data_IF_299564679700
#
_entry.id   IF_299564679700
#
_cell.length_a   1.000
_cell.length_b   1.000
_cell.length_c   1.000
_cell.angle_alpha   90.00
_cell.angle_beta   90.00
_cell.angle_gamma   90.00
#
_symmetry.space_group_name_H-M   'P 1'
#
loop_
_entity.id
_entity.type
_entity.pdbx_description
1 polymer ?
#
# COMPACT_ATOMS: atom_id res chain seq x y z
N UNK A 1 -23.75 12.56 -4.08
CA UNK A 1 -24.20 11.88 -5.56
C UNK A 1 -23.69 10.16 -5.42
N UNK A 2 -24.78 9.33 -5.33
CA UNK A 2 -24.32 8.22 -5.37
C UNK A 2 -23.93 7.12 -6.78
N UNK A 3 -22.92 6.49 -6.51
CA UNK A 3 -22.54 5.28 -7.54
C UNK A 3 -23.59 4.90 -8.02
N UNK A 4 -23.95 4.77 -9.43
CA UNK A 4 -24.46 3.87 -9.85
C UNK A 4 -24.26 2.26 -10.05
N UNK A 5 -25.60 1.38 -10.05
CA UNK A 5 -24.62 -0.43 -9.82
C UNK A 5 -24.28 -0.62 -10.94
N UNK A 6 -24.33 0.09 -12.42
CA UNK A 6 -22.97 0.42 -13.61
C UNK A 6 -22.12 0.87 -13.04
N UNK A 7 -22.11 1.27 -12.15
CA UNK A 7 -20.38 2.06 -12.36
C UNK A 7 -19.56 0.88 -11.15
N UNK A 8 -20.27 0.53 -10.20
CA UNK A 8 -19.66 -0.21 -9.27
C UNK A 8 -19.15 -2.04 -10.14
N UNK A 9 -20.09 -2.10 -11.31
CA UNK A 9 -20.04 -3.73 -12.01
C UNK A 9 -19.08 -3.11 -12.54
N UNK A 10 -18.70 -1.81 -13.44
CA UNK A 10 -17.45 -1.49 -14.59
C UNK A 10 -16.16 -1.69 -13.54
N UNK A 11 -16.17 -1.32 -12.43
CA UNK A 11 -14.89 -1.30 -11.62
C UNK A 11 -14.64 -2.61 -11.31
N UNK A 12 -15.57 -3.46 -11.01
CA UNK A 12 -15.34 -5.17 -11.05
C UNK A 12 -14.82 -5.94 -11.67
N UNK A 13 -15.20 -5.43 -13.10
CA UNK A 13 -14.93 -5.66 -14.48
C UNK A 13 -13.37 -5.22 -14.89
N UNK A 14 -13.02 -4.52 -14.18
CA UNK A 14 -12.30 -3.45 -15.19
C UNK A 14 -10.78 -3.53 -14.14
N UNK A 15 -10.86 -3.69 -13.08
CA UNK A 15 -9.40 -3.45 -11.84
C UNK A 15 -9.90 -4.98 -11.31
N UNK A 16 -8.79 -5.37 -12.10
CA UNK A 16 -8.03 -6.82 -11.39
C UNK A 16 -7.76 -6.80 -9.84
N UNK A 17 -7.56 -7.82 -9.56
CA UNK A 17 -6.90 -7.66 -8.01
C UNK A 17 -6.05 -7.88 -7.96
N UNK A 18 -4.74 -8.91 -9.11
CA UNK A 18 -3.62 -8.85 -9.25
C UNK A 18 -3.11 -7.21 -9.48
N UNK A 19 -3.56 -6.52 -10.37
CA UNK A 19 -3.44 -4.92 -10.46
C UNK A 19 -3.67 -4.31 -9.01
N UNK A 20 -4.19 -4.19 -8.45
CA UNK A 20 -4.60 -3.89 -6.90
C UNK A 20 -3.45 -4.15 -6.21
N UNK A 21 -3.53 -5.43 -6.07
CA UNK A 21 -2.10 -5.82 -4.74
C UNK A 21 -1.05 -5.57 -5.49
N UNK A 22 -0.88 -5.48 -6.68
CA UNK A 22 1.15 -4.55 -7.47
C UNK A 22 0.72 -2.75 -7.11
N UNK A 23 -0.29 -2.41 -7.50
CA UNK A 23 -0.10 -1.13 -7.66
C UNK A 23 -0.71 -0.55 -6.21
N UNK A 24 -1.01 -0.75 -5.11
CA UNK A 24 -1.96 -0.37 -3.97
C UNK A 24 -1.20 -0.82 -2.95
N UNK A 25 -1.41 -2.22 -2.42
CA UNK A 25 -1.05 -3.49 -1.74
C UNK A 25 0.34 -3.07 -1.63
N UNK A 26 1.16 -3.43 -2.21
CA UNK A 26 2.65 -3.34 -2.42
C UNK A 26 3.15 -2.14 -2.26
N UNK A 27 2.82 -0.73 -3.02
CA UNK A 27 2.68 0.42 -2.20
C UNK A 27 2.99 1.01 -1.18
N UNK A 28 2.16 0.02 -0.32
CA UNK A 28 1.60 0.38 0.94
C UNK A 28 2.15 -0.49 2.42
N UNK A 29 2.96 -1.67 1.62
CA UNK A 29 3.00 -2.72 2.49
C UNK A 29 4.39 -3.14 1.62
N UNK A 30 5.48 -2.81 1.05
CA UNK A 30 6.13 -3.15 0.67
C UNK A 30 7.45 -3.88 1.26
N UNK A 31 7.65 -3.79 2.52
CA UNK A 31 8.23 -4.58 3.42
C UNK A 31 7.65 -5.76 3.77
N UNK A 32 6.14 -6.13 3.36
CA UNK A 32 5.55 -7.79 3.47
C UNK A 32 5.95 -8.54 2.26
N UNK A 33 5.68 -8.20 1.21
CA UNK A 33 6.26 -8.45 -0.20
C UNK A 33 7.69 -8.71 -0.69
N UNK A 34 8.29 -8.20 -0.29
CA UNK A 34 9.85 -8.21 -0.20
C UNK A 34 10.51 -9.69 -0.82
N UNK A 35 10.34 -10.83 -0.46
CA UNK A 35 10.72 -11.67 -0.57
C UNK A 35 9.55 -13.00 -1.39
N UNK A 36 8.65 -12.61 -1.42
CA UNK A 36 7.73 -13.07 -2.51
C UNK A 36 7.43 -12.43 -3.72
N UNK A 37 7.45 -12.68 -4.44
CA UNK A 37 7.65 -12.18 -6.12
C UNK A 37 5.88 -12.60 -6.05
N UNK A 38 4.67 -11.47 -5.85
CA UNK A 38 3.73 -12.02 -6.42
C UNK A 38 3.27 -12.40 -7.49
N UNK A 39 3.51 -13.70 -7.80
CA UNK A 39 3.04 -13.98 -9.59
C UNK A 39 1.51 -14.82 -9.08
N UNK A 40 0.60 -14.31 -9.44
CA UNK A 40 -0.86 -14.55 -9.88
C UNK A 40 -1.06 -16.06 -11.01
N UNK A 41 0.21 -15.96 -11.65
CA UNK A 41 0.23 -17.12 -12.87
C UNK A 41 0.68 -18.25 -12.29
N UNK A 42 1.95 -17.91 -12.00
CA UNK A 42 2.61 -19.13 -11.08
C UNK A 42 2.45 -19.47 -9.49
N UNK A 43 1.59 -18.92 -8.63
CA UNK A 43 1.10 -19.48 -7.03
C UNK A 43 -0.69 -19.28 -7.16
N UNK A 44 -0.77 -20.44 -6.76
CA UNK A 44 -2.53 -20.64 -6.24
C UNK A 44 -2.57 -19.89 -5.25
N UNK A 45 -1.48 -19.29 -3.95
CA UNK A 45 -1.54 -18.02 -3.24
C UNK A 45 -0.54 -17.63 -2.53
N UNK A 46 -1.16 -16.50 -2.12
CA UNK A 46 0.14 -15.51 -1.97
C UNK A 46 0.01 -15.14 -0.44
N UNK A 47 0.87 -14.81 0.31
CA UNK A 47 0.60 -14.09 1.92
C UNK A 47 -0.83 -13.00 1.71
N UNK A 48 -1.58 -13.29 2.86
CA UNK A 48 -2.71 -12.43 2.71
C UNK A 48 -2.51 -10.52 3.55
N UNK A 49 -2.90 -9.80 2.15
CA UNK A 49 -2.66 -8.60 2.92
C UNK A 49 -3.60 -7.99 3.77
N UNK A 50 -4.36 -8.44 4.07
CA UNK A 50 -5.42 -7.95 5.35
C UNK A 50 -4.83 -8.49 6.52
N UNK A 51 -4.33 -9.78 6.87
CA UNK A 51 -3.85 -9.95 8.22
C UNK A 51 -2.33 -10.35 7.81
N UNK A 52 -1.39 -10.06 8.80
CA UNK A 52 0.01 -10.72 8.95
C UNK A 52 0.09 -12.21 9.46
N UNK A 53 0.72 -12.93 8.34
CA UNK A 53 0.83 -14.39 8.32
C UNK A 53 2.50 -15.21 7.30
N UNK A 54 2.70 -15.58 8.16
CA UNK A 54 3.69 -16.26 7.35
C UNK A 54 3.85 -17.38 6.51
N UNK A 55 2.22 -17.95 6.21
CA UNK A 55 2.20 -19.25 5.34
C UNK A 55 1.25 -18.87 4.51
N UNK A 56 1.88 -18.51 2.92
CA UNK A 56 0.53 -17.85 2.53
C UNK A 56 -1.10 -19.08 2.55
N UNK A 57 -2.13 -17.80 2.27
CA UNK A 57 -3.62 -18.10 2.29
C UNK A 57 -4.90 -17.33 1.93
N UNK A 58 -3.95 -16.46 1.09
CA UNK A 58 -4.53 -15.98 0.45
C UNK A 58 -4.71 -16.03 -1.25
N UNK A 59 -5.91 -16.61 -1.98
CA UNK A 59 -6.15 -17.06 -3.10
C UNK A 59 -6.98 -16.33 -3.82
N UNK A 60 -6.03 -15.78 -5.21
CA UNK A 60 -7.35 -15.07 -5.78
C UNK A 60 -7.85 -16.03 -7.09
N UNK A 61 -9.31 -16.07 -7.28
CA UNK A 61 -9.86 -16.59 -8.74
C UNK A 61 -9.98 -15.93 -10.05
N UNK A 62 -9.29 -15.84 -11.48
CA UNK A 62 -9.53 -15.77 -11.66
C UNK A 62 -10.58 -15.39 -13.17
N UNK A 63 -11.03 -16.21 -12.83
CA UNK A 63 -12.15 -16.15 -14.20
C UNK A 63 -13.54 -15.72 -13.39
N UNK A 64 -13.57 -15.12 -12.04
CA UNK A 64 -14.91 -14.42 -11.32
C UNK A 64 -13.99 -12.71 -10.69
N UNK A 65 -12.63 -12.41 -11.23
CA UNK A 65 -12.11 -11.38 -10.43
C UNK A 65 -12.15 -11.57 -9.05
N UNK A 66 -12.47 -12.41 -8.15
CA UNK A 66 -12.52 -12.41 -6.59
C UNK A 66 -11.02 -13.18 -5.60
N UNK A 67 -11.56 -13.30 -4.87
CA UNK A 67 -10.51 -13.76 -3.48
C UNK A 67 -10.97 -14.23 -2.64
N UNK A 68 -10.27 -15.29 -2.15
CA UNK A 68 -10.55 -15.61 -0.64
C UNK A 68 -9.33 -15.51 0.04
N UNK A 69 -9.50 -15.40 1.37
CA UNK A 69 -8.69 -15.63 2.42
C UNK A 69 -8.74 -17.00 3.41
N UNK A 70 -8.03 -18.08 3.11
CA UNK A 70 -8.39 -18.95 4.32
C UNK A 70 -7.94 -18.63 5.69
N UNK A 71 -6.98 -18.03 5.85
CA UNK A 71 -6.79 -17.38 7.37
C UNK A 71 -7.60 -16.72 7.81
N UNK A 72 -7.72 -15.38 7.44
CA UNK A 72 -8.69 -14.85 7.53
C UNK A 72 -10.31 -14.71 7.76
N UNK A 73 -10.69 -15.47 6.58
CA UNK A 73 -12.19 -15.58 6.04
C UNK A 73 -12.61 -14.53 4.80
N UNK A 74 -11.64 -13.20 5.14
CA UNK A 74 -11.55 -12.28 4.10
C UNK A 74 -12.08 -12.74 2.78
N UNK A 75 -13.10 -12.53 2.09
CA UNK A 75 -13.54 -12.67 0.25
C UNK A 75 -14.42 -11.69 -0.20
N UNK A 76 -14.27 -11.97 -1.62
CA UNK A 76 -14.95 -11.26 -2.21
C UNK A 76 -14.17 -10.45 -3.50
N UNK A 77 -15.11 -9.23 -4.53
CA UNK A 77 -14.39 -8.52 -5.74
C UNK A 77 -13.67 -7.48 -4.83
N UNK A 78 -12.38 -6.63 -5.98
CA UNK A 78 -11.79 -6.02 -5.22
C UNK A 78 -12.01 -4.50 -4.52
N UNK A 79 -13.03 -4.23 -4.41
CA UNK A 79 -14.11 -3.24 -3.61
C UNK A 79 -14.41 -3.96 -2.27
N UNK A 80 -14.41 -4.60 -1.73
CA UNK A 80 -14.35 -6.10 -0.72
C UNK A 80 -12.99 -5.88 -0.02
N UNK A 81 -11.98 -6.21 -1.06
CA UNK A 81 -10.44 -6.05 -0.85
C UNK A 81 -10.10 -4.99 0.08
N UNK A 82 -10.11 -4.19 -1.11
CA UNK A 82 -9.96 -2.54 -0.73
C UNK A 82 -10.68 -2.05 1.08
N UNK A 83 -11.69 -2.57 1.08
CA UNK A 83 -12.41 -2.28 2.33
C UNK A 83 -11.68 -2.54 3.71
N UNK A 84 -11.13 -4.13 3.26
CA UNK A 84 -10.35 -4.75 4.16
C UNK A 84 -9.35 -4.76 4.43
N UNK A 85 -8.80 -4.34 3.64
CA UNK A 85 -7.38 -3.94 3.41
C UNK A 85 -7.35 -2.52 4.57
N UNK A 86 -7.70 -1.71 3.78
CA UNK A 86 -7.85 -0.16 4.39
C UNK A 86 -7.98 -0.46 6.07
N UNK A 87 -9.20 -1.53 6.63
CA UNK A 87 -9.82 -1.61 7.62
C UNK A 87 -8.22 -2.08 8.46
N UNK A 88 -7.88 -3.06 7.77
CA UNK A 88 -6.66 -3.76 8.87
C UNK A 88 -5.51 -2.53 8.70
N UNK A 89 -5.32 -1.55 7.74
CA UNK A 89 -4.14 -0.49 7.60
C UNK A 89 -4.48 0.49 8.79
N UNK A 90 -5.10 0.88 8.96
CA UNK A 90 -5.98 2.30 9.64
C UNK A 90 -7.15 2.21 10.89
N UNK A 91 -7.45 0.75 10.82
CA UNK A 91 -8.68 0.44 11.50
C UNK A 91 -9.71 1.37 11.10
N UNK A 92 -10.09 1.73 10.46
CA UNK A 92 -11.10 2.92 9.92
C UNK A 92 -11.78 1.89 8.82
N UNK A 93 -13.44 1.93 9.05
CA UNK A 93 -14.20 1.52 8.05
C UNK A 93 -14.20 2.24 7.20
N UNK A 94 -13.89 1.67 5.80
CA UNK A 94 -13.84 2.27 4.21
C UNK A 94 -15.52 1.91 3.69
N UNK A 95 -16.31 3.07 3.55
CA UNK A 95 -17.64 3.01 2.67
C UNK A 95 -17.23 2.60 1.56
N UNK A 96 -18.84 2.11 0.77
CA UNK A 96 -18.66 1.41 -0.65
C UNK A 96 -18.39 2.77 -1.76
N UNK A 97 -19.22 3.86 -1.11
CA UNK A 97 -18.91 4.91 -2.08
C UNK A 97 -17.35 5.25 -2.42
N UNK A 98 -16.71 5.08 -1.13
CA UNK A 98 -14.89 5.94 -1.06
C UNK A 98 -14.53 4.90 -1.76
N UNK A 99 -14.65 3.58 -1.34
CA UNK A 99 -13.89 2.24 -2.43
C UNK A 99 -14.25 2.65 -3.82
N UNK A 100 -15.05 2.71 -4.37
CA UNK A 100 -15.15 3.25 -5.50
C UNK A 100 -14.55 4.05 -5.51
N UNK A 101 -14.83 5.40 -5.64
CA UNK A 101 -14.46 6.47 -5.80
C UNK A 101 -12.62 6.24 -5.83
N UNK A 102 -12.19 5.83 -4.88
CA UNK A 102 -10.76 5.70 -5.15
C UNK A 102 -10.48 4.92 -6.09
N UNK A 103 -10.89 3.63 -6.23
CA UNK A 103 -10.58 2.36 -7.51
C UNK A 103 -10.74 3.07 -8.74
N UNK A 104 -12.06 4.24 -8.98
CA UNK A 104 -12.20 4.50 -10.16
C UNK A 104 -11.26 5.49 -10.64
N UNK A 105 -10.65 6.40 -9.62
CA UNK A 105 -9.64 7.47 -9.80
C UNK A 105 -8.46 7.06 -10.15
N UNK A 106 -7.82 5.55 -9.35
CA UNK A 106 -6.65 4.87 -9.33
C UNK A 106 -6.40 4.33 -11.21
N UNK A 107 -7.25 3.83 -11.04
CA UNK A 107 -7.41 2.11 -11.95
C UNK A 107 -8.36 3.29 -13.57
N UNK A 108 -9.13 3.56 -13.21
CA UNK A 108 -9.95 4.25 -14.74
C UNK A 108 -9.71 5.54 -15.44
N UNK A 109 -9.96 5.92 -14.31
CA UNK A 109 -9.36 7.74 -14.78
C UNK A 109 -8.03 7.79 -15.19
N UNK A 110 -7.08 7.16 -14.64
CA UNK A 110 -5.90 7.02 -15.23
C UNK A 110 -5.39 6.73 -16.40
N UNK A 111 -5.91 5.89 -16.58
CA UNK A 111 -6.00 5.34 -18.11
C UNK A 111 -6.49 5.98 -19.34
N UNK A 112 -7.54 7.09 -18.77
CA UNK A 112 -8.44 8.35 -19.99
C UNK A 112 -7.02 9.49 -20.07
N UNK A 113 -5.85 9.74 -18.90
CA UNK A 113 -5.22 10.99 -19.18
C UNK A 113 -4.13 10.48 -19.63
N UNK A 114 -3.77 9.11 -19.72
CA UNK A 114 -2.29 8.74 -20.90
C UNK A 114 -2.41 9.36 -21.94
N UNK A 115 -3.23 10.06 -22.56
CA UNK A 115 -3.41 10.63 -23.79
C UNK A 115 -3.35 12.49 -23.48
N UNK A 116 -2.88 12.50 -22.71
CA UNK A 116 -2.74 14.11 -21.75
C UNK A 116 -1.63 14.25 -20.95
N UNK A 117 -0.44 14.60 -22.06
CA UNK A 117 1.43 15.23 -21.20
C UNK A 117 0.54 15.95 -20.26
N UNK A 118 1.29 16.20 -18.90
CA UNK A 118 1.25 17.19 -18.14
C UNK A 118 0.86 17.19 -17.12
N UNK A 119 1.11 16.55 -15.81
CA UNK A 119 0.29 17.70 -14.77
C UNK A 119 2.29 17.19 -14.09
N UNK A 120 2.32 18.41 -13.89
CA UNK A 120 3.46 19.32 -13.22
C UNK A 120 2.60 19.36 -11.90
N UNK A 121 3.90 19.04 -10.59
CA UNK A 121 3.80 19.43 -9.34
C UNK A 121 2.57 20.66 -9.16
N UNK A 122 1.26 20.37 -8.74
CA UNK A 122 0.28 20.92 -7.34
C UNK A 122 1.57 20.64 -6.62
N UNK A 123 2.18 21.85 -6.01
CA UNK A 123 2.31 22.21 -4.45
C UNK A 123 1.50 22.59 -4.06
N UNK A 124 0.85 21.72 -3.23
CA UNK A 124 0.17 21.73 -2.01
C UNK A 124 0.26 23.07 -1.04
N UNK A 125 -0.12 24.43 -1.25
CA UNK A 125 0.52 25.18 -0.34
C UNK A 125 0.59 24.72 0.92
N UNK A 126 2.12 25.02 1.47
CA UNK A 126 1.89 24.89 2.92
C UNK A 126 1.37 25.43 3.83
N UNK A 127 0.08 24.98 4.57
CA UNK A 127 -0.60 24.72 5.77
C UNK A 127 0.06 24.14 6.22
N UNK A 128 -0.17 24.55 8.27
CA UNK A 128 0.96 24.01 8.73
C UNK A 128 0.68 23.01 8.99
N UNK A 129 1.90 22.12 9.31
CA UNK A 129 1.78 20.85 9.32
C UNK A 129 1.30 20.37 10.78
N UNK A 130 0.22 19.94 10.64
CA UNK A 130 -0.68 19.63 12.07
C UNK A 130 -0.72 17.47 11.62
N UNK A 131 0.26 17.19 12.57
CA UNK A 131 0.27 15.55 12.73
C UNK A 131 -0.83 15.35 13.47
N UNK A 132 -1.53 14.56 13.59
CA UNK A 132 -2.76 13.94 14.64
C UNK A 132 -1.87 12.87 15.22
N UNK A 133 -2.16 12.58 16.12
CA UNK A 133 -1.82 11.49 17.13
C UNK A 133 -2.06 10.46 16.45
N UNK A 134 -2.90 9.86 15.29
CA UNK A 134 -2.99 8.79 14.41
C UNK A 134 -2.11 8.63 13.79
N UNK A 135 -1.59 9.62 12.92
CA UNK A 135 -0.74 9.94 11.95
C UNK A 135 0.88 9.25 12.74
N UNK A 136 1.06 9.81 13.59
CA UNK A 136 2.05 9.30 14.84
C UNK A 136 2.03 7.76 15.07
N UNK A 137 1.29 7.58 15.10
CA UNK A 137 1.10 5.65 15.53
C UNK A 137 1.75 5.32 14.16
N UNK A 138 0.73 5.75 13.20
CA UNK A 138 1.17 4.86 12.02
C UNK A 138 2.78 4.97 11.40
N UNK A 139 2.89 6.13 11.65
CA UNK A 139 4.85 6.25 11.45
C UNK A 139 5.41 5.70 12.71
N UNK A 140 5.05 5.22 13.91
CA UNK A 140 5.83 4.36 14.77
C UNK A 140 5.83 3.14 14.34
N UNK A 141 4.48 2.22 14.19
CA UNK A 141 4.15 1.30 13.37
C UNK A 141 4.91 0.61 12.43
N UNK A 142 5.25 2.02 11.15
CA UNK A 142 5.62 1.48 9.86
C UNK A 142 7.02 1.24 10.41
N UNK A 143 7.96 2.20 11.47
CA UNK A 143 8.97 2.09 11.93
C UNK A 143 9.52 0.76 12.35
N UNK A 144 8.46 0.56 13.62
CA UNK A 144 8.65 -0.86 14.14
C UNK A 144 8.77 -1.66 12.89
N UNK A 145 7.75 -1.84 11.89
CA UNK A 145 7.95 -3.11 11.29
C UNK A 145 9.15 -3.07 10.53
N UNK A 146 9.67 -2.17 9.75
CA UNK A 146 10.75 -1.72 9.05
C UNK A 146 11.53 -2.42 9.86
N UNK A 147 12.17 -1.64 11.39
CA UNK A 147 13.13 -1.93 11.95
C UNK A 147 13.35 -4.04 12.33
N UNK A 148 12.06 -4.42 12.63
CA UNK A 148 12.17 -5.98 12.68
C UNK A 148 12.45 -6.65 11.72
N UNK A 149 11.92 -6.09 10.34
CA UNK A 149 11.93 -6.69 9.02
C UNK A 149 13.88 -7.08 8.96
N UNK A 150 14.16 -5.06 8.89
CA UNK A 150 15.81 -5.44 8.87
C UNK A 150 16.19 -6.14 9.83
N UNK A 151 16.21 -6.40 10.82
CA UNK A 151 16.83 -7.04 12.19
C UNK A 151 16.94 -8.55 11.56
N UNK A 152 16.18 -9.24 10.99
CA UNK A 152 15.86 -10.77 10.37
C UNK A 152 16.49 -10.84 8.76
N UNK A 153 16.33 -9.85 7.79
CA UNK A 153 16.41 -9.78 7.10
C UNK A 153 18.23 -10.49 7.07
N UNK A 154 18.80 -11.53 6.46
CA UNK A 154 20.08 -11.81 6.32
C UNK A 154 20.98 -11.78 5.05
N UNK A 155 19.46 -11.37 3.70
CA UNK A 155 19.95 -10.99 3.19
C UNK A 155 20.79 -9.77 2.77
N UNK A 156 20.76 -8.58 3.20
CA UNK A 156 21.31 -7.09 2.82
C UNK A 156 22.40 -6.96 4.03
N UNK A 157 23.37 -7.04 2.85
CA UNK A 157 24.54 -6.59 3.76
C UNK A 157 24.68 -5.91 5.20
N UNK A 158 25.40 -5.49 5.97
CA UNK A 158 25.20 -4.46 6.96
C UNK A 158 25.14 -3.00 6.58
N UNK A 159 26.19 -2.64 5.79
CA UNK A 159 26.52 -1.85 5.16
C UNK A 159 24.84 -0.95 4.83
N UNK A 160 24.46 -1.86 3.59
CA UNK A 160 22.67 -1.56 3.40
C UNK A 160 21.95 -1.35 4.52
N UNK A 161 21.86 -2.34 5.46
CA UNK A 161 21.42 -1.55 6.35
C UNK A 161 21.13 -0.61 7.52
N UNK A 162 22.92 -0.50 7.28
CA UNK A 162 23.24 1.06 8.13
C UNK A 162 22.43 2.07 7.30
N UNK A 163 22.51 1.86 5.74
CA UNK A 163 22.30 3.26 4.69
C UNK A 163 20.30 3.53 5.35
N UNK A 164 19.64 2.27 5.33
CA UNK A 164 18.35 2.22 5.88
C UNK A 164 17.75 2.95 6.87
N UNK A 165 18.99 2.42 7.62
CA UNK A 165 18.43 3.27 9.15
C UNK A 165 18.58 4.67 9.00
N UNK A 166 19.71 5.24 8.48
CA UNK A 166 20.23 6.67 8.20
C UNK A 166 19.02 7.43 7.58
N UNK A 167 18.31 6.50 6.78
CA UNK A 167 17.16 7.00 6.10
C UNK A 167 15.67 7.44 6.89
N UNK A 168 15.61 6.24 7.55
CA UNK A 168 14.66 6.49 8.58
C UNK A 168 14.98 7.69 9.53
N UNK A 169 16.21 7.07 10.63
CA UNK A 169 16.40 8.68 11.69
C UNK A 169 16.16 9.80 10.50
N UNK A 170 16.67 10.22 9.49
CA UNK A 170 16.56 11.11 9.01
C UNK A 170 15.01 11.51 8.89
N UNK A 171 13.81 10.71 8.31
CA UNK A 171 12.39 10.58 8.42
C UNK A 171 11.79 11.06 9.48
N UNK A 172 12.75 10.67 10.50
CA UNK A 172 11.96 11.01 12.12
C UNK A 172 12.54 12.35 12.31
N UNK A 173 13.30 12.73 12.27
CA UNK A 173 14.17 13.65 12.93
C UNK A 173 13.32 15.16 12.13
N UNK A 174 13.05 14.84 10.66
CA UNK A 174 12.02 15.94 9.82
C UNK A 174 10.73 15.79 10.66
N UNK A 175 10.10 14.70 10.85
CA UNK A 175 8.34 15.32 11.52
C UNK A 175 8.84 15.81 13.13
N UNK A 176 10.00 15.94 14.01
CA UNK A 176 10.08 15.62 14.83
C UNK A 176 10.68 17.54 14.92
N UNK A 177 11.30 17.90 14.34
CA UNK A 177 11.69 19.28 13.80
C UNK A 177 9.82 20.14 12.95
N UNK A 178 9.07 19.30 12.76
CA UNK A 178 7.83 20.09 11.97
C UNK A 178 8.14 20.18 10.76
N UNK A 179 8.95 19.74 9.75
CA UNK A 179 9.53 19.70 8.55
C UNK A 179 8.38 19.13 7.35
N UNK A 180 8.08 18.17 8.23
CA UNK A 180 7.53 17.26 6.99
C UNK A 180 6.62 16.43 8.64
N UNK A 181 5.09 16.14 7.52
CA UNK A 181 4.24 15.25 8.28
C UNK A 181 4.48 14.19 8.76
N UNK A 182 3.76 12.97 9.56
CA UNK A 182 4.17 11.73 9.85
C UNK A 182 4.17 11.28 8.50
N UNK A 183 3.06 11.31 7.55
CA UNK A 183 2.73 10.73 6.86
C UNK A 183 3.59 10.89 5.32
N UNK A 184 4.55 12.09 5.55
CA UNK A 184 5.54 12.60 4.73
C UNK A 184 6.81 11.78 4.72
N UNK A 185 6.85 11.82 6.26
CA UNK A 185 8.30 10.54 6.45
C UNK A 185 8.09 9.83 6.10
N UNK A 186 6.78 8.70 6.36
CA UNK A 186 6.36 7.47 5.73
C UNK A 186 6.52 7.47 4.07
N UNK A 187 6.19 8.54 3.45
CA UNK A 187 6.36 8.55 1.94
C UNK A 187 7.67 8.54 1.62
N UNK A 188 8.73 9.42 2.36
CA UNK A 188 10.39 9.89 2.19
C UNK A 188 10.96 8.06 2.57
N UNK A 189 10.67 7.81 3.38
CA UNK A 189 10.99 6.40 4.01
C UNK A 189 11.09 5.38 3.10
N UNK A 190 9.72 5.41 2.72
CA UNK A 190 9.04 4.16 1.41
C UNK A 190 10.06 4.39 0.32
N UNK A 191 10.33 6.03 -0.35
CA UNK A 191 11.00 6.37 -1.56
C UNK A 191 12.24 5.38 -1.31
N UNK A 192 13.16 6.12 -0.72
CA UNK A 192 14.70 6.01 -0.41
C UNK A 192 15.01 4.38 -0.16
N UNK A 193 14.05 3.89 0.49
CA UNK A 193 14.22 2.38 0.86
C UNK A 193 14.20 1.50 -0.72
N UNK A 194 13.26 2.05 -1.27
CA UNK A 194 12.73 1.32 -2.10
C UNK A 194 14.58 1.26 -3.53
N UNK A 195 14.74 2.87 -3.93
CA UNK A 195 15.97 2.82 -4.11
C UNK A 195 17.31 2.59 -3.92
N UNK A 196 17.34 1.82 -2.91
CA UNK A 196 17.99 1.20 -2.13
C UNK A 196 18.56 -0.19 -2.77
N UNK A 197 17.42 -0.81 -2.26
CA UNK A 197 16.89 -2.14 -3.03
C UNK A 197 17.04 -2.57 -4.54
N UNK A 198 16.70 -1.50 -5.34
CA UNK A 198 17.47 -1.43 -6.74
C UNK A 198 18.55 -1.63 -7.45
N UNK A 199 19.11 -0.83 -6.55
CA UNK A 199 20.47 -0.22 -7.05
C UNK A 199 21.31 -1.99 -6.35
N UNK A 200 20.63 -3.26 -6.36
CA UNK A 200 20.94 -4.75 -5.77
C UNK A 200 20.86 -5.05 -6.73
#
# INVERSE_FOLDING_TARGET
MGFSKADIESIKNKVGIPDYVKDVVMQEMPWYFNDYTVDFDLKLYIKCPIHGEDTPSFRYYPESNTFYCFGCGAGGDVINLHKAFYKSLSDRDVGTEEAVTFLKNRFIDKLRDKNSVNLQNKIVPKGKIENTGKDLLKLERYYRDLDSTLKIDTSLSDKTKNKIFDIIDNGLSLVESDKISALEAIAYIKRNYSEIIKER
#
